data_IF_288800017993
#
_entry.id   IF_288800017993
#
_cell.length_a   1.000
_cell.length_b   1.000
_cell.length_c   1.000
_cell.angle_alpha   90.00
_cell.angle_beta   90.00
_cell.angle_gamma   90.00
#
_symmetry.space_group_name_H-M   'P 1'
#
loop_
_entity.id
_entity.type
_entity.pdbx_description
1 polymer ?
#
# COMPACT_ATOMS: atom_id res chain seq x y z
N UNK A 1 -47.43 -32.47 -29.81
CA UNK A 1 -46.23 -32.77 -28.65
C UNK A 1 -44.91 -31.27 -29.25
N UNK A 2 -45.28 -30.36 -28.89
CA UNK A 2 -44.35 -29.11 -28.83
C UNK A 2 -43.08 -29.40 -27.71
N UNK A 3 -42.42 -29.39 -28.46
CA UNK A 3 -41.00 -29.38 -28.08
C UNK A 3 -40.44 -28.30 -28.12
N UNK A 4 -40.72 -27.49 -26.93
CA UNK A 4 -40.08 -26.16 -26.83
C UNK A 4 -38.37 -26.28 -26.79
N UNK A 5 -37.61 -26.04 -27.88
CA UNK A 5 -36.50 -26.01 -27.59
C UNK A 5 -36.01 -24.56 -26.78
N UNK A 6 -35.14 -24.51 -26.16
CA UNK A 6 -34.89 -23.52 -25.24
C UNK A 6 -33.83 -22.79 -26.13
N UNK A 7 -33.66 -21.41 -26.05
CA UNK A 7 -32.57 -21.00 -26.62
C UNK A 7 -31.46 -21.25 -26.64
N UNK A 8 -30.25 -21.88 -26.87
CA UNK A 8 -29.03 -22.39 -27.30
C UNK A 8 -28.23 -21.14 -27.33
N UNK A 9 -27.60 -20.75 -26.27
CA UNK A 9 -26.48 -19.62 -25.80
C UNK A 9 -25.83 -19.58 -27.41
N UNK A 10 -26.06 -18.75 -28.35
CA UNK A 10 -24.71 -18.74 -29.41
C UNK A 10 -23.24 -18.55 -28.75
N UNK A 11 -21.93 -18.95 -29.42
CA UNK A 11 -20.68 -18.94 -28.68
C UNK A 11 -20.25 -17.77 -28.84
N UNK A 12 -20.94 -16.65 -29.81
CA UNK A 12 -20.60 -15.66 -29.51
C UNK A 12 -20.85 -14.79 -28.70
N UNK A 13 -22.36 -14.98 -27.84
CA UNK A 13 -22.36 -14.28 -26.84
C UNK A 13 -21.60 -14.90 -25.66
N UNK A 14 -21.22 -16.02 -25.60
CA UNK A 14 -20.69 -16.59 -24.91
C UNK A 14 -18.97 -16.00 -24.58
N UNK A 15 -18.76 -15.74 -25.93
CA UNK A 15 -17.07 -14.93 -26.23
C UNK A 15 -17.52 -13.56 -25.60
N UNK A 16 -18.57 -12.62 -25.90
CA UNK A 16 -18.59 -11.62 -25.80
C UNK A 16 -19.21 -11.55 -24.25
N UNK A 17 -19.19 -12.06 -23.45
CA UNK A 17 -19.64 -12.49 -22.12
C UNK A 17 -18.20 -12.61 -20.98
N UNK A 18 -17.08 -13.35 -22.10
CA UNK A 18 -15.59 -13.76 -21.41
C UNK A 18 -14.95 -12.51 -21.84
N UNK A 19 -15.35 -11.87 -22.53
CA UNK A 19 -14.23 -10.28 -22.58
C UNK A 19 -14.62 -9.63 -21.97
N UNK A 20 -16.31 -9.26 -21.67
CA UNK A 20 -16.42 -8.32 -20.49
C UNK A 20 -16.35 -8.79 -19.20
N UNK A 21 -15.79 -9.83 -18.66
CA UNK A 21 -15.73 -10.56 -17.40
C UNK A 21 -14.04 -10.50 -17.64
N UNK A 22 -12.99 -10.39 -18.49
CA UNK A 22 -11.68 -10.30 -18.66
C UNK A 22 -11.10 -8.47 -18.18
N UNK A 23 -12.21 -7.85 -19.17
CA UNK A 23 -12.11 -5.99 -18.86
C UNK A 23 -12.48 -5.92 -17.60
N UNK A 24 -13.04 -6.56 -16.80
CA UNK A 24 -14.04 -6.28 -15.17
C UNK A 24 -13.04 -6.21 -14.46
N UNK A 25 -12.05 -7.67 -14.34
CA UNK A 25 -11.16 -8.00 -13.91
C UNK A 25 -10.14 -7.51 -13.95
N UNK A 26 -9.72 -6.86 -15.12
CA UNK A 26 -8.01 -5.81 -15.36
C UNK A 26 -8.67 -4.75 -14.86
N UNK A 27 -10.05 -3.80 -14.78
CA UNK A 27 -10.60 -2.41 -13.74
C UNK A 27 -10.20 -3.02 -12.70
N UNK A 28 -10.55 -3.80 -12.53
CA UNK A 28 -10.78 -3.98 -10.99
C UNK A 28 -9.08 -4.51 -10.15
N UNK A 29 -8.06 -4.83 -10.69
CA UNK A 29 -6.88 -5.17 -10.13
C UNK A 29 -6.37 -3.70 -10.65
N UNK A 30 -6.61 -3.07 -11.84
CA UNK A 30 -6.44 -1.73 -12.21
C UNK A 30 -6.59 -0.75 -10.14
N UNK A 31 -7.76 -1.26 -10.03
CA UNK A 31 -8.48 -0.02 -8.95
C UNK A 31 -8.00 -0.66 -7.67
N UNK A 32 -7.05 -1.89 -7.43
CA UNK A 32 -6.24 -2.52 -6.50
C UNK A 32 -4.68 -1.91 -6.42
N UNK A 33 -4.32 -1.79 -7.56
CA UNK A 33 -3.24 -1.32 -7.40
C UNK A 33 -2.72 -0.19 -7.84
N UNK A 34 -4.14 0.47 -7.70
CA UNK A 34 -3.73 2.49 -7.27
C UNK A 34 -3.11 1.88 -5.85
N UNK A 35 -1.86 1.62 -5.59
CA UNK A 35 -0.93 1.82 -4.85
C UNK A 35 -1.31 3.35 -4.06
N UNK A 36 -1.48 3.34 -2.74
CA UNK A 36 -2.24 4.21 -2.11
C UNK A 36 -0.66 5.08 -1.45
N UNK A 37 -0.73 6.59 -2.26
CA UNK A 37 0.69 7.14 -2.30
C UNK A 37 0.81 7.34 -0.88
N UNK A 38 1.99 6.79 0.06
CA UNK A 38 2.22 6.87 1.27
C UNK A 38 3.30 8.42 1.24
N UNK A 39 3.04 9.12 2.48
CA UNK A 39 3.91 9.75 2.80
C UNK A 39 4.40 9.62 4.41
N UNK A 40 5.37 9.44 4.24
CA UNK A 40 6.41 9.91 6.22
C UNK A 40 6.84 10.64 6.70
N UNK A 41 5.89 11.32 7.67
CA UNK A 41 6.35 12.57 8.84
C UNK A 41 7.52 11.80 9.75
N UNK A 42 8.53 11.79 9.33
CA UNK A 42 9.73 11.47 11.07
C UNK A 42 9.81 12.97 11.63
N UNK A 43 9.80 12.69 12.97
CA UNK A 43 10.49 13.59 14.07
C UNK A 43 9.11 14.52 14.99
N UNK A 44 7.78 14.06 14.44
CA UNK A 44 6.70 14.25 15.11
C UNK A 44 6.51 13.59 16.84
N UNK A 45 6.87 14.55 17.66
CA UNK A 45 6.35 14.13 18.99
C UNK A 45 4.68 13.16 19.46
N UNK A 46 5.00 12.56 19.98
CA UNK A 46 3.88 11.88 20.71
C UNK A 46 3.44 12.80 21.53
N UNK A 47 1.86 13.05 22.06
CA UNK A 47 1.52 13.60 23.46
C UNK A 47 1.05 12.23 24.23
N UNK A 48 0.92 12.89 25.73
CA UNK A 48 0.82 11.98 26.89
C UNK A 48 -0.71 11.16 26.98
N UNK A 49 -1.49 11.36 25.56
CA UNK A 49 -2.62 10.53 25.43
C UNK A 49 -2.19 10.50 24.10
N UNK A 50 -3.07 9.45 23.71
CA UNK A 50 -3.37 8.53 22.42
C UNK A 50 -4.65 9.87 21.77
N UNK A 51 -5.27 10.19 22.45
CA UNK A 51 -6.70 11.38 21.81
C UNK A 51 -5.79 12.71 21.29
N UNK A 52 -5.18 13.30 22.39
CA UNK A 52 -4.19 14.27 21.76
C UNK A 52 -3.24 14.18 20.96
N UNK A 53 -2.46 13.04 20.77
CA UNK A 53 -1.75 12.78 19.84
C UNK A 53 -2.69 12.79 18.34
N UNK A 54 -3.69 12.31 17.91
CA UNK A 54 -4.19 12.06 17.12
C UNK A 54 -5.11 13.35 16.72
N UNK A 55 -5.40 14.24 17.72
CA UNK A 55 -5.46 15.60 17.48
C UNK A 55 -4.51 16.47 16.95
N UNK A 56 -3.27 16.24 17.19
CA UNK A 56 -2.10 16.99 16.85
C UNK A 56 -1.73 16.70 15.73
N UNK A 57 -1.44 15.32 15.23
CA UNK A 57 -1.35 14.62 13.94
C UNK A 57 -2.44 15.09 12.72
N UNK A 58 -3.25 15.84 12.88
CA UNK A 58 -4.70 16.02 12.10
C UNK A 58 -4.04 17.64 11.89
N UNK A 59 -4.32 18.48 13.24
CA UNK A 59 -4.00 20.03 12.88
C UNK A 59 -2.01 19.87 12.21
N UNK A 60 -1.51 18.71 12.22
CA UNK A 60 -0.27 19.47 11.14
C UNK A 60 -0.71 18.61 10.01
N UNK A 61 -1.41 17.51 9.76
CA UNK A 61 -1.61 17.16 8.57
C UNK A 61 -2.36 18.78 7.61
N UNK A 62 -3.12 19.32 8.63
CA UNK A 62 -3.90 20.62 7.74
C UNK A 62 -2.75 21.89 7.24
N UNK A 63 -1.89 21.98 8.29
CA UNK A 63 -0.80 23.27 8.62
C UNK A 63 0.05 22.58 7.25
N UNK A 64 0.16 21.22 7.13
CA UNK A 64 1.11 20.84 5.61
C UNK A 64 0.14 20.80 4.41
N UNK A 65 -0.91 20.51 4.24
CA UNK A 65 -1.90 21.00 3.21
C UNK A 65 -2.25 22.41 2.45
N UNK A 66 -2.77 23.36 3.69
CA UNK A 66 -2.19 24.29 3.20
C UNK A 66 -0.78 25.54 3.09
N UNK A 67 -0.13 24.61 3.24
CA UNK A 67 1.45 25.35 2.93
C UNK A 67 1.75 24.36 1.63
N UNK A 68 1.31 23.65 1.04
CA UNK A 68 1.83 23.04 -0.08
C UNK A 68 0.78 23.71 -1.31
N UNK A 69 -0.48 24.30 -0.68
CA UNK A 69 -1.52 25.13 -1.67
C UNK A 69 -1.71 23.94 -3.36
N UNK A 70 -1.59 23.17 -2.85
CA UNK A 70 -2.18 22.29 -3.65
C UNK A 70 -3.89 21.78 -4.08
N UNK A 71 -4.46 22.48 -4.96
CA UNK A 71 -5.71 22.22 -4.91
C UNK A 71 -6.43 20.41 -4.88
N UNK A 72 -5.58 19.75 -5.75
CA UNK A 72 -5.77 18.72 -5.37
C UNK A 72 -5.82 17.56 -4.08
N UNK A 73 -5.14 17.86 -3.35
CA UNK A 73 -4.35 18.05 -2.60
C UNK A 73 -5.27 18.25 -1.26
N UNK A 74 -5.86 19.36 -1.05
CA UNK A 74 -7.16 19.45 -0.40
C UNK A 74 -8.13 19.30 -0.60
N UNK A 75 -8.73 18.96 -1.76
CA UNK A 75 -9.93 18.86 -2.12
C UNK A 75 -10.11 17.04 -1.50
N UNK A 76 -8.82 16.34 -1.95
CA UNK A 76 -8.91 14.76 -1.44
C UNK A 76 -9.04 14.82 0.59
N UNK A 77 -8.02 15.92 0.78
CA UNK A 77 -8.03 15.64 2.28
C UNK A 77 -10.08 15.92 3.12
N UNK A 78 -10.84 17.36 1.72
CA UNK A 78 -11.80 17.21 2.19
C UNK A 78 -12.96 16.18 1.89
N UNK A 79 -12.35 15.62 1.04
CA UNK A 79 -13.43 14.29 0.45
C UNK A 79 -13.23 13.55 1.70
N UNK A 80 -12.14 13.13 2.50
CA UNK A 80 -11.77 12.26 3.49
C UNK A 80 -10.94 10.85 2.39
N UNK A 81 -10.31 11.15 1.73
CA UNK A 81 -9.68 10.21 1.18
C UNK A 81 -8.10 10.21 1.87
N UNK A 82 -7.89 10.92 2.22
CA UNK A 82 -6.42 11.43 3.06
C UNK A 82 -6.56 11.04 4.42
N UNK A 83 -5.95 9.83 4.91
CA UNK A 83 -5.63 9.19 6.13
C UNK A 83 -4.87 8.95 6.72
N UNK A 84 -4.12 9.59 7.83
CA UNK A 84 -2.99 8.79 8.49
C UNK A 84 -3.18 8.22 9.85
N UNK A 85 -1.79 7.62 10.25
CA UNK A 85 -1.20 6.61 11.03
C UNK A 85 -0.22 6.83 11.72
N UNK A 86 -0.20 6.41 13.18
CA UNK A 86 1.49 6.45 13.00
C UNK A 86 2.28 4.75 13.44
N UNK A 87 3.08 5.11 12.78
CA UNK A 87 4.37 4.09 12.54
C UNK A 87 5.05 4.08 14.00
N UNK A 88 5.46 2.67 14.95
CA UNK A 88 4.82 1.48 15.22
C UNK A 88 3.58 1.62 15.23
N UNK A 89 2.12 0.31 14.41
CA UNK A 89 1.27 0.70 15.45
C UNK A 89 1.26 0.43 16.60
N UNK A 90 0.26 1.19 17.59
CA UNK A 90 0.03 0.41 19.13
C UNK A 90 -0.68 -0.90 19.23
N UNK A 91 -0.03 -2.08 18.82
CA UNK A 91 -0.99 -2.97 18.81
C UNK A 91 -0.78 -3.46 20.47
N UNK A 92 -1.63 -4.03 20.76
CA UNK A 92 -2.31 -4.54 22.24
C UNK A 92 -0.87 -5.51 22.92
N UNK A 93 -0.93 -5.70 23.91
CA UNK A 93 0.54 -6.63 24.55
C UNK A 93 0.67 -7.31 23.79
N UNK A 94 1.44 -8.74 23.73
CA UNK A 94 1.64 -9.25 22.83
C UNK A 94 1.53 -9.81 21.66
N UNK A 95 0.77 -8.69 20.52
CA UNK A 95 0.70 -8.51 19.02
C UNK A 95 1.86 -7.62 19.03
N UNK A 96 3.17 -7.90 19.38
CA UNK A 96 4.36 -6.64 18.73
C UNK A 96 4.89 -7.67 18.62
N UNK A 97 5.44 -7.50 17.55
CA UNK A 97 7.13 -8.07 17.00
C UNK A 97 8.14 -7.62 17.89
N UNK A 98 8.74 -8.72 18.33
CA UNK A 98 9.77 -8.30 19.43
C UNK A 98 10.72 -8.13 18.59
N UNK A 99 11.29 -7.44 17.07
CA UNK A 99 12.22 -7.46 16.89
C UNK A 99 13.30 -6.98 17.59
N UNK A 100 14.30 -8.37 17.85
CA UNK A 100 15.31 -8.59 18.70
C UNK A 100 16.67 -6.86 18.01
N UNK A 101 16.87 -6.38 18.53
CA UNK A 101 17.98 -5.40 18.61
C UNK A 101 19.25 -6.21 18.19
N UNK A 102 19.71 -5.70 16.50
CA UNK A 102 20.45 -6.63 16.07
C UNK A 102 21.82 -5.13 16.88
N UNK A 103 22.86 -6.43 17.17
CA UNK A 103 24.25 -5.64 17.35
C UNK A 103 24.76 -5.45 16.51
N UNK A 104 25.74 -4.05 16.56
CA UNK A 104 26.43 -3.60 15.06
C UNK A 104 26.63 -4.07 14.38
N UNK A 105 27.78 -5.52 14.71
CA UNK A 105 28.04 -6.31 13.59
C UNK A 105 27.13 -7.49 12.72
N UNK A 106 26.13 -7.39 12.96
CA UNK A 106 24.72 -8.31 12.81
C UNK A 106 24.35 -7.32 11.93
N UNK A 107 24.01 -5.72 12.24
CA UNK A 107 23.57 -4.72 11.32
C UNK A 107 24.47 -4.46 10.01
N UNK A 108 25.46 -4.68 10.67
CA UNK A 108 26.40 -4.62 9.03
C UNK A 108 26.50 -5.77 8.16
N UNK A 109 26.50 -6.83 8.44
CA UNK A 109 25.72 -7.92 7.73
C UNK A 109 25.19 -7.91 7.59
N UNK A 110 23.84 -7.60 7.75
CA UNK A 110 22.36 -7.32 6.97
C UNK A 110 22.51 -6.49 5.61
N UNK A 111 23.16 -5.27 6.09
CA UNK A 111 23.86 -4.26 5.08
C UNK A 111 24.57 -4.73 3.90
N UNK A 112 25.36 -5.17 4.26
CA UNK A 112 26.32 -6.28 3.19
C UNK A 112 25.87 -7.22 2.48
N UNK A 113 25.16 -7.86 3.00
CA UNK A 113 23.81 -9.09 2.45
C UNK A 113 23.10 -8.32 1.32
N UNK A 114 22.48 -7.52 2.17
CA UNK A 114 21.53 -6.29 1.00
C UNK A 114 22.03 -5.61 -0.35
N UNK A 115 23.08 -5.34 0.02
CA UNK A 115 24.06 -4.78 -1.35
C UNK A 115 24.52 -5.66 -1.96
N UNK A 116 25.15 -7.02 -1.95
CA UNK A 116 25.32 -7.94 -2.10
C UNK A 116 24.17 -8.19 -3.13
N UNK A 117 22.59 -8.79 -2.90
CA UNK A 117 22.08 -9.10 -3.43
C UNK A 117 21.13 -8.08 -4.58
N UNK A 118 21.62 -7.00 -3.83
CA UNK A 118 21.37 -5.93 -5.21
C UNK A 118 22.20 -6.25 -6.54
N UNK A 119 23.98 -6.13 -6.26
CA UNK A 119 24.30 -6.07 -7.29
C UNK A 119 23.92 -7.66 -8.26
N UNK A 120 23.88 -9.08 -7.36
CA UNK A 120 23.66 -9.56 -8.04
C UNK A 120 22.42 -9.55 -8.83
N UNK A 121 21.60 -9.03 -8.35
CA UNK A 121 20.12 -8.79 -9.18
C UNK A 121 20.34 -8.13 -10.87
N UNK A 122 21.17 -6.76 -10.08
CA UNK A 122 21.88 -5.89 -11.49
C UNK A 122 22.51 -6.85 -12.47
N UNK A 123 23.86 -7.28 -12.13
CA UNK A 123 24.68 -8.59 -12.77
C UNK A 123 24.21 -9.45 -13.53
N UNK A 124 22.78 -10.21 -12.73
CA UNK A 124 22.08 -11.25 -13.24
C UNK A 124 20.71 -10.63 -14.36
N UNK A 125 20.48 -9.52 -14.52
CA UNK A 125 19.64 -8.61 -15.31
C UNK A 125 18.65 -9.12 -14.66
N UNK A 126 17.77 -9.74 -13.70
CA UNK A 126 17.04 -10.14 -13.53
C UNK A 126 16.63 -10.30 -11.57
N UNK A 127 15.64 -9.90 -10.74
CA UNK A 127 15.48 -10.00 -9.44
C UNK A 127 15.39 -11.54 -9.12
N UNK A 128 16.61 -12.09 -8.88
CA UNK A 128 16.75 -13.53 -8.10
C UNK A 128 16.91 -13.71 -7.00
N UNK A 129 18.00 -12.88 -6.36
CA UNK A 129 17.88 -12.76 -4.99
C UNK A 129 17.16 -11.51 -4.21
N UNK A 130 16.63 -11.95 -3.05
CA UNK A 130 15.24 -11.17 -2.31
C UNK A 130 15.84 -9.56 -1.44
N UNK A 131 16.10 -8.63 -2.34
CA UNK A 131 15.62 -7.74 -1.53
C UNK A 131 14.42 -7.19 -1.46
N UNK A 132 13.92 -7.28 0.43
CA UNK A 132 12.79 -6.97 0.79
C UNK A 132 13.36 -5.03 1.04
N UNK A 133 12.47 -4.56 0.31
CA UNK A 133 12.29 -2.84 0.33
C UNK A 133 11.49 -2.91 2.60
N UNK A 134 12.37 -2.11 2.93
CA UNK A 134 11.74 -1.62 4.01
C UNK A 134 11.27 -0.13 3.68
#
# INVERSE_FOLDING_TARGET
MDSSSSPLATQDSVNTLMDLVKSLHVKIDKLFDIKSTKAVLVGSTMKSTNEETAKCDEETLKVIIAKTNDKQLKDAYEAGEITHKRFPENKAPGKRFLRRDLMPSELEQERNARDEARRRNLDSDCLRWGVRDC
#
